data_IF_823386692331
#
_entry.id   IF_823386692331
#
_cell.length_a   1.000
_cell.length_b   1.000
_cell.length_c   1.000
_cell.angle_alpha   90.00
_cell.angle_beta   90.00
_cell.angle_gamma   90.00
#
_symmetry.space_group_name_H-M   'P 1'
#
loop_
_entity.id
_entity.type
_entity.pdbx_description
1 polymer ?
#
# COMPACT_ATOMS: atom_id res chain seq x y z
N UNK A 1 -17.84 -24.56 8.57
CA UNK A 1 -18.70 -23.21 7.85
C UNK A 1 -18.43 -22.01 8.58
N UNK A 2 -18.04 -22.18 10.59
CA UNK A 2 -18.41 -21.10 11.27
C UNK A 2 -16.94 -20.69 11.02
N UNK A 3 -15.82 -20.60 10.48
CA UNK A 3 -14.48 -20.05 10.65
C UNK A 3 -14.47 -19.33 9.53
N UNK A 4 -15.29 -19.06 8.25
CA UNK A 4 -15.28 -17.54 7.42
C UNK A 4 -16.42 -16.50 7.96
N UNK A 5 -17.55 -16.76 8.72
CA UNK A 5 -18.00 -15.73 9.24
C UNK A 5 -17.43 -14.90 10.31
N UNK A 6 -16.70 -15.67 10.96
CA UNK A 6 -15.69 -15.01 12.03
C UNK A 6 -15.01 -13.67 11.60
N UNK A 7 -14.10 -14.59 10.46
CA UNK A 7 -13.33 -14.17 9.67
C UNK A 7 -14.07 -12.58 8.79
N UNK A 8 -15.05 -12.73 8.33
CA UNK A 8 -15.77 -11.30 7.53
C UNK A 8 -16.54 -10.76 8.89
N UNK A 9 -16.92 -10.97 10.21
CA UNK A 9 -16.81 -10.14 11.00
C UNK A 9 -16.27 -9.03 11.73
N UNK A 10 -15.57 -9.60 11.62
CA UNK A 10 -13.91 -9.35 12.27
C UNK A 10 -13.41 -8.44 11.45
N UNK A 11 -13.36 -8.69 9.44
CA UNK A 11 -12.96 -7.43 8.79
C UNK A 11 -13.58 -6.50 8.60
N UNK A 12 -15.48 -6.76 8.51
CA UNK A 12 -15.93 -5.48 8.25
C UNK A 12 -15.94 -4.76 9.42
N UNK A 13 -16.47 -5.41 11.19
CA UNK A 13 -15.80 -4.57 12.03
C UNK A 13 -14.53 -3.25 11.67
N UNK A 14 -13.24 -3.93 11.75
CA UNK A 14 -11.84 -3.66 11.08
C UNK A 14 -12.39 -2.26 9.66
N UNK A 15 -12.90 -2.73 8.55
CA UNK A 15 -13.32 -2.11 7.74
C UNK A 15 -14.55 -0.42 8.69
N UNK A 16 -15.41 -1.16 8.50
CA UNK A 16 -16.16 0.25 9.76
C UNK A 16 -15.34 1.13 10.89
N UNK A 17 -14.54 0.21 11.01
CA UNK A 17 -13.17 1.22 12.13
C UNK A 17 -12.91 2.52 11.56
N UNK A 18 -11.82 1.99 10.10
CA UNK A 18 -11.49 2.87 9.69
C UNK A 18 -12.00 3.64 8.73
N UNK A 19 -13.14 3.15 8.46
CA UNK A 19 -13.95 3.83 7.26
C UNK A 19 -14.60 5.65 8.77
N UNK A 20 -14.82 4.97 9.89
CA UNK A 20 -14.85 5.93 10.96
C UNK A 20 -14.05 7.05 10.86
N UNK A 21 -12.99 6.57 11.38
CA UNK A 21 -11.91 7.30 11.67
C UNK A 21 -11.26 8.04 10.79
N UNK A 22 -11.16 8.17 8.97
CA UNK A 22 -10.73 8.17 7.99
C UNK A 22 -11.11 9.56 8.01
N UNK A 23 -12.59 10.18 7.97
CA UNK A 23 -12.54 11.29 7.92
C UNK A 23 -12.05 12.68 8.81
N UNK A 24 -11.14 11.90 9.90
CA UNK A 24 -10.78 12.62 11.02
C UNK A 24 -9.55 12.63 10.84
N UNK A 25 -8.46 11.95 9.99
CA UNK A 25 -7.50 11.68 9.79
C UNK A 25 -6.83 11.95 8.22
N UNK A 26 -7.79 12.70 7.05
CA UNK A 26 -7.33 13.55 6.37
C UNK A 26 -7.39 14.89 6.60
N UNK A 27 -6.27 15.51 5.83
CA UNK A 27 -5.96 16.49 5.73
C UNK A 27 -6.61 17.75 5.78
N UNK A 28 -6.94 18.56 6.51
CA UNK A 28 -5.64 18.67 7.94
C UNK A 28 -6.05 17.83 8.62
N UNK A 29 -5.05 16.73 9.18
CA UNK A 29 -5.65 15.76 10.31
C UNK A 29 -5.87 16.46 11.49
N UNK A 30 -7.22 15.69 12.44
CA UNK A 30 -7.65 16.01 13.55
C UNK A 30 -7.48 15.12 15.00
N UNK A 31 -7.11 13.54 14.25
CA UNK A 31 -6.93 13.23 14.67
C UNK A 31 -5.62 12.33 14.38
N UNK A 32 -4.61 11.35 15.03
CA UNK A 32 -3.47 11.06 14.38
C UNK A 32 -3.63 9.47 15.01
N UNK A 33 -3.19 8.22 14.31
CA UNK A 33 -3.60 7.13 14.75
C UNK A 33 -2.74 6.64 15.19
N UNK A 34 -0.91 7.40 15.43
CA UNK A 34 -0.28 7.00 16.30
C UNK A 34 0.13 5.72 16.18
N UNK A 35 1.35 5.24 16.85
CA UNK A 35 2.19 3.76 16.60
C UNK A 35 1.49 2.54 17.00
N UNK A 36 0.57 2.65 17.83
CA UNK A 36 -0.31 1.74 18.90
C UNK A 36 -1.76 1.36 17.58
N UNK A 37 -2.01 2.32 16.81
CA UNK A 37 -3.27 2.15 15.96
C UNK A 37 -2.36 1.37 14.85
N UNK A 38 -1.36 1.93 14.18
CA UNK A 38 -0.41 1.07 13.01
C UNK A 38 -0.34 -0.03 13.09
N UNK A 39 -0.02 -0.40 13.94
CA UNK A 39 0.83 -1.34 15.06
C UNK A 39 -0.40 -2.93 14.87
N UNK A 40 -1.74 -2.22 15.54
CA UNK A 40 -2.69 -2.89 15.69
C UNK A 40 -3.10 -3.60 14.22
N UNK A 41 -3.56 -2.55 13.64
CA UNK A 41 -4.22 -2.70 12.27
C UNK A 41 -3.26 -3.90 11.66
N UNK A 42 -1.55 -3.57 11.37
CA UNK A 42 -0.48 -4.63 11.10
C UNK A 42 -0.94 -6.27 11.00
N UNK A 43 -0.76 -6.10 12.99
CA UNK A 43 -1.03 -7.20 13.50
C UNK A 43 -2.51 -8.23 13.16
N UNK A 44 -4.23 -7.27 13.07
CA UNK A 44 -5.14 -7.80 12.48
C UNK A 44 -5.08 -8.27 11.07
N UNK A 45 -4.50 -7.77 10.29
CA UNK A 45 -4.22 -8.00 8.88
C UNK A 45 -3.76 -8.86 8.93
N UNK A 46 -2.44 -9.78 9.53
CA UNK A 46 -1.12 -10.90 9.53
C UNK A 46 -2.49 -11.79 9.90
N UNK A 47 -3.06 -12.03 11.38
CA UNK A 47 -3.85 -12.81 11.71
C UNK A 47 -5.07 -13.06 10.45
N UNK A 48 -5.59 -12.34 9.65
CA UNK A 48 -6.93 -12.47 8.61
C UNK A 48 -6.29 -12.77 8.00
N UNK A 49 -5.18 -12.88 7.14
CA UNK A 49 -4.02 -13.90 6.09
C UNK A 49 -4.28 -14.80 6.24
N UNK A 50 -3.15 -15.42 7.37
CA UNK A 50 -2.84 -16.47 8.01
C UNK A 50 -4.24 -17.53 8.19
N UNK A 51 -5.27 -17.08 8.70
CA UNK A 51 -6.57 -17.85 8.78
C UNK A 51 -7.52 -18.08 7.38
N UNK A 52 -7.34 -17.04 6.94
CA UNK A 52 -7.79 -17.25 5.40
C UNK A 52 -7.15 -18.40 4.35
N UNK A 53 -5.65 -18.24 4.67
CA UNK A 53 -5.07 -19.09 3.47
C UNK A 53 -5.11 -21.09 4.40
N UNK A 54 -5.13 -20.56 5.66
CA UNK A 54 -5.80 -22.47 5.83
C UNK A 54 -7.17 -22.98 5.31
N UNK A 55 -8.21 -21.77 5.41
CA UNK A 55 -9.43 -22.11 4.80
C UNK A 55 -9.65 -22.36 3.30
N UNK A 56 -8.73 -21.94 2.86
CA UNK A 56 -9.07 -22.05 1.32
C UNK A 56 -8.79 -22.98 0.49
N UNK A 57 -7.59 -24.29 1.04
CA UNK A 57 -7.28 -25.41 0.76
C UNK A 57 -6.70 -24.53 -0.99
N UNK A 58 -5.87 -23.83 -1.24
CA UNK A 58 -5.52 -23.20 -2.72
C UNK A 58 -4.41 -22.31 -2.11
N UNK A 59 -3.62 -23.81 -2.94
CA UNK A 59 -2.13 -22.76 -2.71
C UNK A 59 -2.22 -21.25 -3.41
N UNK A 60 -3.12 -20.72 -4.03
CA UNK A 60 -3.49 -19.19 -5.02
C UNK A 60 -3.93 -18.43 -3.47
N UNK A 61 -4.28 -18.96 -2.45
CA UNK A 61 -4.55 -18.22 -1.37
C UNK A 61 -3.42 -17.06 -0.78
N UNK A 62 -2.30 -17.49 -1.03
CA UNK A 62 -1.02 -16.73 0.01
C UNK A 62 -0.62 -15.90 -0.84
N UNK A 63 -1.08 -15.83 -2.46
CA UNK A 63 -0.78 -15.00 -3.44
C UNK A 63 -1.29 -13.49 -2.95
N UNK A 64 -2.42 -13.59 -2.88
CA UNK A 64 -3.71 -12.34 -2.51
C UNK A 64 -3.09 -11.85 -1.54
N UNK A 65 -2.70 -12.17 -0.20
CA UNK A 65 -2.36 -11.03 0.82
C UNK A 65 -0.77 -10.41 -0.09
N UNK A 66 -0.03 -11.36 -0.39
CA UNK A 66 1.19 -10.80 -1.33
C UNK A 66 0.97 -9.78 -1.99
N UNK A 67 0.09 -10.14 -3.37
CA UNK A 67 -0.26 -8.73 -4.00
C UNK A 67 -0.88 -7.18 -3.22
N UNK A 68 -1.70 -7.56 -2.53
CA UNK A 68 -2.38 -6.48 -1.60
C UNK A 68 -1.45 -5.80 -0.85
N UNK A 69 -0.50 -6.54 0.25
CA UNK A 69 0.60 -5.86 0.98
C UNK A 69 2.00 -5.42 0.16
N UNK A 70 1.95 -5.96 -0.65
CA UNK A 70 3.20 -5.95 -1.65
C UNK A 70 3.78 -4.75 -2.64
N UNK A 71 2.88 -3.99 -2.45
CA UNK A 71 3.08 -2.06 -2.58
C UNK A 71 3.86 -1.70 -1.07
N UNK A 72 2.98 -1.92 0.17
CA UNK A 72 3.49 -0.96 1.39
C UNK A 72 5.03 -1.98 1.70
N UNK A 73 4.78 -3.65 1.60
CA UNK A 73 5.87 -4.16 1.84
C UNK A 73 7.12 -3.92 1.08
N UNK A 74 6.93 -3.82 -0.59
CA UNK A 74 8.30 -2.92 -1.70
C UNK A 74 8.80 -1.74 -0.97
N UNK A 75 7.32 -1.35 -0.48
CA UNK A 75 8.61 0.51 0.22
C UNK A 75 9.33 0.57 0.92
N UNK A 76 8.95 -0.45 1.93
CA UNK A 76 9.67 -0.35 3.51
C UNK A 76 10.73 -1.59 3.13
N UNK A 77 11.05 -2.44 2.17
CA UNK A 77 12.14 -3.07 1.71
C UNK A 77 13.03 -2.16 0.93
N UNK A 78 12.27 -1.23 -0.02
CA UNK A 78 13.22 -0.77 -1.21
C UNK A 78 13.96 0.43 -0.17
N UNK A 79 13.49 1.21 1.10
CA UNK A 79 14.09 1.83 2.22
C UNK A 79 14.99 0.81 3.01
N UNK A 80 14.57 -0.03 3.37
CA UNK A 80 15.51 -1.18 3.97
C UNK A 80 17.03 -1.34 3.26
N UNK A 81 16.71 -1.39 1.95
CA UNK A 81 18.07 -1.89 0.78
C UNK A 81 18.97 -0.87 0.57
N UNK A 82 17.74 0.84 0.29
CA UNK A 82 18.80 1.73 0.13
C UNK A 82 19.19 2.24 1.55
N UNK A 83 19.42 1.78 2.63
CA UNK A 83 19.80 2.36 3.68
C UNK A 83 20.65 1.31 4.26
N UNK A 84 20.84 0.23 3.76
CA UNK A 84 22.11 -0.99 3.74
C UNK A 84 22.85 -0.73 2.88
N UNK A 85 22.51 0.11 1.59
CA UNK A 85 23.66 0.34 0.98
C UNK A 85 24.31 1.64 1.10
N UNK A 86 23.48 2.39 2.30
CA UNK A 86 24.15 3.69 2.28
C UNK A 86 24.69 3.64 4.25
N UNK A 87 24.94 2.39 3.90
CA UNK A 87 25.69 1.97 6.09
C UNK A 87 24.80 2.47 6.84
N UNK A 88 23.98 3.12 6.99
CA UNK A 88 23.23 4.48 7.53
C UNK A 88 21.72 3.06 8.59
N UNK A 89 21.79 2.90 9.64
CA UNK A 89 21.15 2.94 10.73
C UNK A 89 19.78 2.17 10.23
N UNK A 90 19.06 0.58 10.62
CA UNK A 90 17.88 0.22 10.42
C UNK A 90 17.27 1.20 10.96
N UNK A 91 17.05 1.16 12.56
CA UNK A 91 16.11 1.81 14.34
C UNK A 91 16.54 2.88 14.24
N UNK A 92 16.99 3.72 13.11
CA UNK A 92 16.68 5.71 13.36
C UNK A 92 15.31 5.69 12.63
N UNK A 93 14.59 6.17 13.18
CA UNK A 93 13.61 7.44 12.84
C UNK A 93 13.90 8.02 11.66
N UNK A 94 13.70 7.82 10.35
CA UNK A 94 14.04 8.67 9.24
C UNK A 94 13.06 8.57 8.60
N UNK A 95 12.33 10.22 8.13
CA UNK A 95 11.35 11.15 7.73
C UNK A 95 11.24 10.99 5.98
N UNK A 96 11.81 9.47 5.34
CA UNK A 96 11.76 9.79 4.01
C UNK A 96 10.94 8.67 3.37
N UNK A 97 9.97 8.15 4.08
CA UNK A 97 9.50 7.48 3.42
C UNK A 97 8.12 7.86 1.83
N UNK A 98 7.92 7.77 1.20
CA UNK A 98 7.30 7.88 -0.13
C UNK A 98 6.81 9.80 -0.15
N UNK A 99 5.95 9.76 0.79
CA UNK A 99 5.17 10.91 0.87
C UNK A 99 6.10 12.31 1.33
N UNK A 100 7.51 12.16 1.54
CA UNK A 100 8.18 13.00 2.28
C UNK A 100 9.06 13.33 0.91
N UNK A 101 9.19 12.34 0.15
CA UNK A 101 9.91 12.66 -1.33
C UNK A 101 8.74 13.34 -2.08
N UNK A 102 8.18 13.03 -2.30
CA UNK A 102 6.99 13.51 -3.05
C UNK A 102 6.65 15.05 -2.79
N UNK A 103 7.02 15.36 -1.22
CA UNK A 103 6.38 16.24 -0.62
C UNK A 103 7.67 17.31 -0.97
N UNK A 104 9.03 16.98 -1.00
CA UNK A 104 10.23 17.23 -1.67
C UNK A 104 10.31 17.73 -2.65
N UNK A 105 9.57 16.99 -3.68
CA UNK A 105 9.42 17.55 -5.17
C UNK A 105 8.39 18.89 -5.50
N UNK A 106 7.57 19.32 -4.23
CA UNK A 106 6.91 20.39 -4.27
C UNK A 106 5.13 20.13 -4.71
N UNK A 107 5.21 18.79 -4.55
CA UNK A 107 3.70 18.67 -4.40
C UNK A 107 2.91 18.88 -3.27
N UNK A 108 1.74 19.17 -3.71
CA UNK A 108 0.38 19.68 -2.54
C UNK A 108 0.29 18.33 -1.77
N UNK A 109 -0.36 18.48 -0.43
CA UNK A 109 -0.29 17.78 0.10
C UNK A 109 -1.88 16.99 -0.23
N UNK A 110 -2.80 17.22 -0.88
CA UNK A 110 -4.10 16.79 -1.17
C UNK A 110 -3.67 15.73 -2.52
N UNK A 111 -2.40 15.89 -3.26
CA UNK A 111 -2.17 15.56 -4.11
C UNK A 111 -1.11 14.20 -3.92
N UNK A 112 -0.58 14.33 -3.12
CA UNK A 112 0.24 13.27 -2.56
C UNK A 112 -0.89 12.53 -1.78
N UNK A 113 -2.00 12.42 -0.88
CA UNK A 113 -3.07 11.31 -0.57
C UNK A 113 -3.69 11.05 -1.56
N UNK A 114 -4.20 11.87 -2.76
CA UNK A 114 -4.75 11.03 -4.10
C UNK A 114 -3.81 10.44 -4.74
N UNK A 115 -2.90 10.23 -5.04
CA UNK A 115 -2.37 9.25 -5.58
C UNK A 115 -1.64 7.90 -4.85
N UNK A 116 -1.57 7.91 -3.80
CA UNK A 116 -1.29 7.04 -2.57
C UNK A 116 -2.34 6.33 -2.60
N UNK A 117 -3.66 6.60 -2.40
CA UNK A 117 -4.81 6.21 -2.49
C UNK A 117 -5.57 5.71 -3.63
N UNK A 118 -5.10 6.09 -4.63
CA UNK A 118 -5.22 5.66 -5.88
C UNK A 118 -4.21 4.51 -6.55
N UNK A 119 -2.87 4.21 -5.86
CA UNK A 119 -2.21 3.33 -6.21
C UNK A 119 -2.59 1.96 -5.27
N UNK A 120 -3.01 2.39 -3.82
CA UNK A 120 -3.52 1.41 -3.18
C UNK A 120 -4.84 0.71 -3.24
N UNK A 121 -5.92 1.74 -4.07
CA UNK A 121 -6.97 1.47 -5.27
C UNK A 121 -6.97 0.57 -6.18
N UNK A 122 -5.87 0.61 -6.50
CA UNK A 122 -5.89 0.22 -8.25
C UNK A 122 -5.19 -1.41 -7.85
N UNK A 123 -4.28 -1.42 -6.73
CA UNK A 123 -3.85 -2.68 -6.36
C UNK A 123 -4.74 -3.47 -5.99
N UNK A 124 -5.31 -3.17 -5.09
CA UNK A 124 -7.05 -3.51 -4.89
C UNK A 124 -7.65 -4.17 -5.87
N UNK A 125 -8.16 -3.40 -7.08
CA UNK A 125 -8.86 -3.90 -7.96
C UNK A 125 -7.95 -5.10 -8.85
N UNK A 126 -7.11 -4.65 -9.22
CA UNK A 126 -5.49 -6.00 -9.42
C UNK A 126 -5.94 -7.24 -8.89
N UNK A 127 -6.22 -7.27 -7.15
CA UNK A 127 -6.18 -8.34 -6.14
C UNK A 127 -7.68 -8.75 -6.86
N UNK A 128 -8.10 -8.31 -7.07
CA UNK A 128 -9.80 -9.02 -7.24
C UNK A 128 -9.93 -9.53 -8.55
N UNK A 129 -9.20 -8.39 -9.03
CA UNK A 129 -9.48 -9.66 -10.77
C UNK A 129 -9.10 -11.24 -10.71
N UNK A 130 -7.67 -10.81 -9.61
CA UNK A 130 -6.69 -12.39 -9.82
C UNK A 130 -7.62 -13.14 -9.61
N UNK A 131 -8.22 -12.85 -8.27
CA UNK A 131 -8.81 -13.70 -7.29
C UNK A 131 -9.92 -14.51 -8.44
N UNK A 132 -10.61 -13.20 -8.92
CA UNK A 132 -12.30 -14.01 -9.60
C UNK A 132 -11.73 -14.38 -10.89
N UNK A 133 -10.49 -14.29 -11.85
CA UNK A 133 -10.20 -15.14 -12.83
C UNK A 133 -9.19 -16.03 -12.53
N UNK A 134 -8.67 -16.22 -11.32
CA UNK A 134 -7.65 -17.55 -11.36
C UNK A 134 -6.23 -17.17 -11.96
N UNK A 135 -6.47 -16.14 -12.53
CA UNK A 135 -5.31 -16.24 -13.73
C UNK A 135 -4.30 -15.32 -13.51
N UNK A 136 -3.19 -15.55 -13.06
CA UNK A 136 -1.94 -14.81 -12.81
C UNK A 136 -1.60 -13.84 -13.57
N UNK A 137 -1.64 -13.98 -15.13
CA UNK A 137 -1.39 -13.15 -16.30
C UNK A 137 -2.27 -12.52 -16.28
N UNK A 138 -3.37 -12.04 -16.05
CA UNK A 138 -3.97 -10.45 -16.25
C UNK A 138 -3.26 -9.71 -15.50
N UNK A 139 -3.18 -9.93 -14.05
CA UNK A 139 -3.05 -8.91 -13.15
C UNK A 139 -1.17 -8.92 -12.70
N UNK A 140 -0.62 -9.74 -13.43
CA UNK A 140 0.87 -8.82 -13.65
C UNK A 140 1.03 -7.67 -14.65
N UNK A 141 0.41 -8.23 -15.68
CA UNK A 141 0.13 -7.49 -16.50
C UNK A 141 -0.15 -6.14 -16.50
N UNK A 142 -1.09 -6.09 -15.78
CA UNK A 142 -1.74 -4.67 -15.10
C UNK A 142 -0.87 -4.00 -14.08
N UNK A 143 0.04 -4.63 -13.33
CA UNK A 143 0.95 -3.96 -12.32
C UNK A 143 1.86 -3.43 -13.17
N UNK A 144 2.42 -4.46 -13.87
CA UNK A 144 3.47 -3.88 -14.94
C UNK A 144 3.23 -2.63 -15.84
N UNK A 145 1.95 -2.17 -16.73
CA UNK A 145 1.62 -0.76 -17.19
C UNK A 145 1.93 0.09 -15.89
N UNK A 146 1.31 -0.26 -14.68
CA UNK A 146 0.89 0.59 -14.03
C UNK A 146 2.59 1.53 -13.53
N UNK A 147 3.01 0.30 -13.21
CA UNK A 147 4.79 0.47 -13.17
C UNK A 147 5.42 1.61 -14.00
N UNK A 148 5.31 0.81 -15.65
CA UNK A 148 5.19 1.84 -16.78
C UNK A 148 5.09 3.26 -16.82
N UNK A 149 3.84 3.26 -16.60
CA UNK A 149 3.05 4.45 -16.64
C UNK A 149 3.71 5.33 -15.48
N UNK A 150 3.82 4.90 -14.37
CA UNK A 150 4.41 6.27 -13.25
C UNK A 150 5.97 6.18 -13.71
N UNK A 151 6.69 5.78 -14.07
CA UNK A 151 8.14 5.78 -14.22
C UNK A 151 7.91 6.76 -15.63
N UNK A 152 6.86 6.83 -16.68
CA UNK A 152 6.75 7.60 -17.58
C UNK A 152 6.76 9.20 -17.33
N UNK A 153 5.63 8.75 -15.79
CA UNK A 153 4.57 10.39 -15.53
C UNK A 153 6.34 11.12 -14.85
N UNK A 154 6.93 9.90 -14.25
CA UNK A 154 8.19 10.18 -13.37
C UNK A 154 9.42 11.20 -14.15
N UNK A 155 9.45 10.43 -15.50
CA UNK A 155 10.88 11.04 -15.97
C UNK A 155 10.34 12.59 -17.27
N UNK A 156 8.91 12.32 -17.33
CA UNK A 156 8.27 13.56 -17.86
C UNK A 156 8.22 14.45 -17.31
N UNK A 157 7.94 14.84 -15.90
CA UNK A 157 8.08 15.53 -14.83
C UNK A 157 9.66 16.05 -14.43
N UNK A 158 10.26 15.36 -14.85
CA UNK A 158 11.57 15.12 -14.54
C UNK A 158 12.25 16.57 -15.74
N UNK A 159 12.01 16.02 -17.20
CA UNK A 159 12.12 16.67 -18.25
C UNK A 159 11.43 18.18 -17.82
N UNK A 160 10.16 18.70 -17.46
CA UNK A 160 9.34 19.20 -17.32
C UNK A 160 10.77 20.51 -16.37
N UNK A 161 10.73 19.90 -15.53
CA UNK A 161 11.59 21.28 -14.42
C UNK A 161 13.14 21.47 -14.84
N UNK A 162 13.39 20.64 -16.00
CA UNK A 162 14.36 21.17 -16.93
C UNK A 162 14.39 22.05 -17.71
N UNK A 163 13.26 21.97 -18.47
CA UNK A 163 13.15 23.41 -19.29
C UNK A 163 12.28 24.41 -19.45
N UNK A 164 11.82 24.42 -17.57
CA UNK A 164 11.83 25.57 -16.54
C UNK A 164 12.83 26.46 -16.22
N UNK A 165 14.28 25.93 -16.20
CA UNK A 165 15.29 26.36 -15.33
C UNK A 165 16.56 26.67 -16.87
N UNK A 166 15.77 26.96 -18.05
CA UNK A 166 16.68 27.45 -18.84
C UNK A 166 16.29 28.86 -19.15
#
# INVERSE_FOLDING_TARGET
MEGNEVIAYISLSLIGSILGFFPYNIYPARIFMGDAGSTFLGFILSILSILNFQQLKNPLAISIPILFLGIPIFDMLFVICKRIKIKKSIFVADNNHFHHRLKAIGLDHYSILFYMNSLSIIALLVGIIIYLTRTYTSGMIIVALLTIFILYRCSKSREEKCNDNQ
#
